data_IF_274631871566
#
_entry.id   IF_274631871566
#
_cell.length_a   1.000
_cell.length_b   1.000
_cell.length_c   1.000
_cell.angle_alpha   90.00
_cell.angle_beta   90.00
_cell.angle_gamma   90.00
#
_symmetry.space_group_name_H-M   'P 1'
#
loop_
_entity.id
_entity.type
_entity.pdbx_description
1 polymer ?
#
# COMPACT_ATOMS: atom_id res chain seq x y z
N UNK A 1 -6.62 21.12 40.16
CA UNK A 1 -6.21 22.66 39.45
C UNK A 1 -6.61 21.97 37.85
N UNK A 2 -8.03 22.63 37.44
CA UNK A 2 -7.82 22.19 35.92
C UNK A 2 -7.75 23.36 35.43
N UNK A 3 -6.66 23.06 34.26
CA UNK A 3 -5.93 24.30 33.42
C UNK A 3 -7.11 24.98 32.31
N UNK A 4 -7.54 25.42 32.86
CA UNK A 4 -8.47 26.56 31.51
C UNK A 4 -7.39 26.58 30.04
N UNK A 5 -7.95 25.87 29.29
CA UNK A 5 -7.50 25.58 28.00
C UNK A 5 -7.70 27.60 27.17
N UNK A 6 -6.76 28.63 26.77
CA UNK A 6 -6.87 29.48 26.39
C UNK A 6 -7.80 29.36 25.14
N UNK A 7 -8.54 30.60 25.53
CA UNK A 7 -9.83 30.93 24.26
C UNK A 7 -9.32 30.58 22.64
N UNK A 8 -7.94 31.13 22.66
CA UNK A 8 -7.25 30.73 21.43
C UNK A 8 -6.40 29.48 21.25
N UNK A 9 -6.63 28.55 22.08
CA UNK A 9 -6.45 27.48 21.70
C UNK A 9 -7.84 26.60 20.91
N UNK A 10 -8.65 26.97 21.47
CA UNK A 10 -10.50 26.38 21.07
C UNK A 10 -10.51 26.70 19.78
N UNK A 11 -10.34 27.84 19.65
CA UNK A 11 -10.54 28.65 17.89
C UNK A 11 -10.00 28.25 17.03
N UNK A 12 -8.64 27.52 17.11
CA UNK A 12 -7.71 27.22 16.33
C UNK A 12 -8.14 25.64 15.55
N UNK A 13 -8.77 24.96 16.63
CA UNK A 13 -9.71 23.85 16.25
C UNK A 13 -11.19 23.86 15.38
N UNK A 14 -11.43 24.85 16.06
CA UNK A 14 -12.94 25.04 15.54
C UNK A 14 -12.43 25.40 13.92
N UNK A 15 -11.37 26.01 13.36
CA UNK A 15 -11.29 26.41 12.13
C UNK A 15 -10.74 25.29 11.49
N UNK A 16 -10.11 24.11 11.94
CA UNK A 16 -9.70 23.13 11.06
C UNK A 16 -11.06 22.30 11.03
N UNK A 17 -12.33 22.35 11.62
CA UNK A 17 -13.67 21.65 11.15
C UNK A 17 -14.44 22.73 10.12
N UNK A 18 -13.75 23.68 9.45
CA UNK A 18 -14.37 24.49 8.53
C UNK A 18 -14.34 23.32 7.78
N UNK A 19 -16.12 23.06 7.20
CA UNK A 19 -16.36 21.94 6.18
C UNK A 19 -15.33 21.67 4.96
N UNK A 20 -15.19 20.33 4.49
CA UNK A 20 -14.22 20.27 4.05
C UNK A 20 -14.87 20.75 2.37
N UNK A 21 -14.51 21.94 1.94
CA UNK A 21 -15.10 22.36 0.51
C UNK A 21 -14.81 21.19 -0.41
N UNK A 22 -15.48 20.79 -1.32
CA UNK A 22 -15.39 20.02 -2.90
C UNK A 22 -14.70 20.70 -3.66
N UNK A 23 -13.42 20.46 -3.81
CA UNK A 23 -12.58 20.53 -5.06
C UNK A 23 -13.19 20.52 -6.18
N UNK A 24 -13.39 21.26 -7.32
CA UNK A 24 -13.91 20.85 -8.41
C UNK A 24 -13.09 21.57 -9.18
N UNK A 25 -13.50 21.23 -10.80
CA UNK A 25 -12.83 21.50 -11.56
C UNK A 25 -11.23 21.70 -11.93
N UNK A 26 -10.65 23.03 -12.46
CA UNK A 26 -8.95 22.86 -12.36
C UNK A 26 -8.37 22.43 -11.06
N UNK A 27 -8.98 22.81 -9.81
CA UNK A 27 -8.38 22.75 -8.51
C UNK A 27 -8.43 20.96 -8.10
N UNK A 28 -9.52 20.63 -8.40
CA UNK A 28 -9.42 19.06 -8.31
C UNK A 28 -8.50 18.44 -9.11
N UNK A 29 -8.50 18.76 -10.29
CA UNK A 29 -7.34 17.94 -11.21
C UNK A 29 -5.70 18.32 -10.47
N UNK A 30 -5.57 19.47 -10.41
CA UNK A 30 -4.30 19.71 -9.65
C UNK A 30 -3.56 19.00 -8.24
N UNK A 31 -4.98 18.71 -8.00
CA UNK A 31 -4.79 18.17 -6.15
C UNK A 31 -4.74 16.77 -6.66
N UNK A 32 -5.78 15.93 -7.30
CA UNK A 32 -5.55 14.75 -7.85
C UNK A 32 -4.31 14.33 -8.19
N UNK A 33 -3.44 15.48 -9.01
CA UNK A 33 -2.36 15.23 -9.83
C UNK A 33 -0.91 15.01 -8.42
N UNK A 34 -0.73 15.84 -7.80
CA UNK A 34 -0.35 15.82 -7.03
C UNK A 34 -0.52 14.68 -5.54
N UNK A 35 -1.77 14.57 -5.57
CA UNK A 35 -1.55 13.26 -5.19
C UNK A 35 -1.34 12.01 -5.51
N UNK A 36 -1.46 11.72 -7.07
CA UNK A 36 -0.86 10.41 -7.62
C UNK A 36 0.71 10.58 -7.27
N UNK A 37 1.16 12.24 -7.57
CA UNK A 37 2.65 12.04 -7.24
C UNK A 37 3.35 11.43 -5.94
N UNK A 38 2.61 11.90 -5.14
CA UNK A 38 2.34 11.64 -3.61
C UNK A 38 2.67 10.05 -3.28
N UNK A 39 1.49 9.45 -4.08
CA UNK A 39 1.00 7.93 -3.66
C UNK A 39 2.18 7.02 -4.62
N UNK A 40 2.92 7.34 -4.98
CA UNK A 40 3.75 7.07 -5.80
C UNK A 40 5.38 7.25 -5.76
N UNK A 41 5.66 8.12 -5.03
CA UNK A 41 6.57 8.41 -4.08
C UNK A 41 6.63 7.69 -2.45
N UNK A 42 5.75 7.38 -2.10
CA UNK A 42 5.27 6.60 -1.02
C UNK A 42 5.22 5.16 -1.26
N UNK A 43 4.30 4.70 -1.87
CA UNK A 43 4.61 3.84 -2.95
C UNK A 43 6.00 3.06 -3.14
N UNK A 44 6.98 4.02 -3.86
CA UNK A 44 8.40 3.20 -4.02
C UNK A 44 9.00 3.32 -2.80
N UNK A 45 8.81 4.11 -1.87
CA UNK A 45 9.57 4.18 -0.49
C UNK A 45 9.62 3.05 0.54
N UNK A 46 8.24 2.03 0.64
CA UNK A 46 7.73 1.39 1.16
C UNK A 46 7.95 0.20 1.14
N UNK A 47 8.50 0.27 -0.66
CA UNK A 47 9.04 -1.08 -0.95
C UNK A 47 10.64 -0.94 -0.90
N UNK A 48 11.20 0.23 -1.19
CA UNK A 48 12.94 0.03 -0.88
C UNK A 48 13.09 0.12 1.19
N UNK A 49 12.28 -0.03 1.91
CA UNK A 49 12.30 0.26 3.06
C UNK A 49 12.15 -1.52 3.73
N UNK A 50 10.95 -1.85 2.98
CA UNK A 50 10.63 -3.47 2.73
C UNK A 50 11.69 -4.20 2.30
N UNK A 51 12.29 -4.08 1.61
CA UNK A 51 13.77 -5.05 0.72
C UNK A 51 14.51 -4.86 1.62
N UNK A 52 15.24 -3.60 2.00
CA UNK A 52 16.15 -3.64 2.81
C UNK A 52 15.81 -4.06 4.18
N UNK A 53 14.84 -4.23 5.10
CA UNK A 53 14.08 -5.17 6.14
C UNK A 53 14.07 -6.92 6.00
N UNK A 54 13.99 -7.14 4.74
CA UNK A 54 13.89 -8.25 3.72
C UNK A 54 15.14 -8.98 3.85
N UNK A 55 16.04 -8.49 3.35
CA UNK A 55 17.61 -8.36 3.39
C UNK A 55 18.09 -8.50 4.69
N UNK A 56 17.87 -7.84 5.58
CA UNK A 56 18.31 -7.96 7.02
C UNK A 56 17.97 -9.34 8.05
N UNK A 57 16.55 -9.41 7.90
CA UNK A 57 16.13 -10.31 8.17
C UNK A 57 16.37 -12.20 7.57
N UNK A 58 16.98 -12.01 6.21
CA UNK A 58 17.08 -13.07 5.63
C UNK A 58 15.97 -13.67 4.80
N UNK A 59 14.71 -13.10 4.41
CA UNK A 59 13.57 -13.34 3.82
C UNK A 59 13.95 -14.11 2.46
N UNK A 60 13.55 -14.86 2.00
CA UNK A 60 13.61 -15.20 0.66
C UNK A 60 13.26 -14.13 -0.25
N UNK A 61 14.04 -14.19 -1.63
CA UNK A 61 13.95 -13.44 -3.04
C UNK A 61 12.67 -13.61 -3.47
N UNK A 62 11.47 -12.50 -4.06
CA UNK A 62 10.37 -12.90 -4.63
C UNK A 62 10.59 -13.75 -5.87
N UNK A 63 10.28 -13.84 -6.57
CA UNK A 63 10.24 -14.70 -7.52
C UNK A 63 8.42 -14.98 -8.43
N UNK A 64 8.18 -14.39 -9.25
CA UNK A 64 7.34 -14.48 -10.37
C UNK A 64 6.82 -16.09 -10.50
N UNK A 65 8.02 -16.28 -10.86
CA UNK A 65 7.92 -17.62 -11.49
C UNK A 65 7.18 -18.89 -10.76
N UNK A 66 8.45 -18.73 -9.76
CA UNK A 66 8.33 -20.36 -8.42
C UNK A 66 7.16 -19.43 -7.97
N UNK A 67 6.55 -18.65 -7.63
CA UNK A 67 4.83 -18.20 -6.66
C UNK A 67 4.09 -19.21 -7.85
N UNK A 68 4.04 -18.78 -9.45
CA UNK A 68 2.94 -19.29 -10.14
C UNK A 68 3.34 -20.87 -10.91
N UNK A 69 4.08 -21.38 -9.97
CA UNK A 69 4.38 -22.95 -10.12
C UNK A 69 3.38 -23.91 -8.83
N UNK A 70 3.20 -22.55 -7.91
CA UNK A 70 2.59 -22.85 -6.73
C UNK A 70 0.75 -22.56 -6.72
N UNK A 71 0.89 -21.20 -7.00
CA UNK A 71 -0.65 -20.78 -6.62
C UNK A 71 -1.09 -20.20 -8.04
N UNK A 72 -2.24 -19.79 -8.54
CA UNK A 72 -2.58 -18.82 -9.49
C UNK A 72 -2.85 -17.79 -8.84
N UNK A 73 -1.89 -16.61 -10.20
CA UNK A 73 -1.68 -15.49 -10.01
C UNK A 73 -2.36 -14.55 -11.11
N UNK A 74 -3.52 -15.00 -12.09
CA UNK A 74 -3.66 -14.41 -13.32
C UNK A 74 -5.28 -14.10 -12.90
N UNK A 75 -5.20 -14.15 -11.16
CA UNK A 75 -6.74 -14.15 -11.15
C UNK A 75 -7.73 -14.01 -11.82
N UNK A 76 -7.85 -15.81 -12.39
CA UNK A 76 -8.67 -16.53 -13.15
C UNK A 76 -8.51 -15.79 -14.51
N UNK A 77 -7.40 -15.49 -14.97
CA UNK A 77 -6.73 -14.78 -16.32
C UNK A 77 -7.23 -13.59 -16.88
N UNK A 78 -7.62 -12.61 -15.60
CA UNK A 78 -8.43 -11.32 -15.56
C UNK A 78 -6.82 -10.09 -15.45
N UNK A 79 -5.72 -10.67 -15.28
CA UNK A 79 -4.96 -10.09 -14.40
C UNK A 79 -3.66 -10.78 -15.74
N UNK A 80 -3.16 -10.32 -16.36
CA UNK A 80 -2.57 -10.45 -18.35
C UNK A 80 -1.55 -10.17 -18.28
N UNK A 81 -1.13 -8.79 -17.77
CA UNK A 81 -0.29 -8.07 -17.95
C UNK A 81 0.75 -8.80 -16.97
N UNK A 82 2.00 -9.23 -17.34
CA UNK A 82 2.92 -9.59 -16.41
C UNK A 82 4.03 -8.83 -15.60
N UNK A 83 3.74 -7.42 -16.15
CA UNK A 83 4.32 -6.32 -15.23
C UNK A 83 3.22 -5.85 -13.50
N UNK A 84 2.51 -5.76 -14.71
CA UNK A 84 1.00 -5.22 -13.25
C UNK A 84 1.44 -6.67 -12.31
N UNK A 85 1.11 -7.91 -12.66
CA UNK A 85 1.39 -8.56 -12.06
C UNK A 85 2.34 -9.03 -10.91
N UNK A 86 3.47 -8.74 -11.50
CA UNK A 86 4.95 -8.64 -11.10
C UNK A 86 4.24 -7.77 -9.52
N UNK A 87 4.09 -6.34 -10.03
CA UNK A 87 4.36 -5.50 -9.10
C UNK A 87 3.09 -5.35 -8.08
N UNK A 88 2.41 -5.92 -8.16
CA UNK A 88 0.81 -6.41 -7.54
C UNK A 88 1.96 -7.56 -6.51
N UNK A 89 2.07 -8.87 -6.75
CA UNK A 89 2.42 -9.61 -5.69
C UNK A 89 3.77 -9.13 -5.09
N UNK A 90 4.88 -8.84 -5.66
CA UNK A 90 6.10 -8.31 -5.36
C UNK A 90 5.66 -7.38 -4.31
N UNK A 91 4.79 -6.58 -4.18
CA UNK A 91 4.61 -5.26 -3.01
C UNK A 91 3.69 -6.09 -1.90
N UNK A 92 2.77 -6.63 -2.40
CA UNK A 92 2.16 -7.43 -1.09
C UNK A 92 3.07 -8.41 -0.41
N UNK A 93 3.71 -9.34 -0.94
CA UNK A 93 5.14 -10.07 -0.47
C UNK A 93 5.81 -9.17 0.48
N UNK A 94 6.58 -8.56 0.38
CA UNK A 94 7.59 -7.45 0.84
C UNK A 94 6.56 -6.66 1.71
N UNK A 95 5.79 -5.60 0.81
CA UNK A 95 5.11 -4.65 1.85
C UNK A 95 4.24 -5.03 3.03
N UNK A 96 3.02 -6.03 2.92
CA UNK A 96 1.99 -5.80 3.10
C UNK A 96 1.97 -7.21 4.01
N UNK A 97 2.65 -8.32 3.85
CA UNK A 97 3.43 -9.53 4.66
C UNK A 97 4.89 -9.39 5.22
N UNK A 98 5.33 -8.57 5.90
CA UNK A 98 6.84 -8.35 6.33
C UNK A 98 7.07 -9.29 6.79
N UNK A 99 6.32 -10.07 7.62
CA UNK A 99 6.32 -11.21 8.46
C UNK A 99 6.81 -12.57 7.68
N UNK A 100 6.13 -12.57 6.76
CA UNK A 100 6.16 -13.53 5.97
C UNK A 100 7.63 -14.43 5.11
N UNK A 101 7.98 -14.92 5.24
CA UNK A 101 9.63 -15.32 5.06
C UNK A 101 9.72 -16.19 3.91
N UNK A 102 8.76 -17.04 3.14
CA UNK A 102 9.28 -17.56 2.00
C UNK A 102 7.85 -17.42 1.29
N UNK A 103 8.37 -18.18 -0.42
CA UNK A 103 7.43 -18.27 -1.25
C UNK A 103 5.96 -19.10 -1.08
N UNK A 104 6.57 -20.12 -0.42
CA UNK A 104 5.14 -20.97 0.19
C UNK A 104 4.64 -20.37 1.08
N UNK A 105 4.91 -20.22 2.36
CA UNK A 105 4.12 -19.81 3.62
C UNK A 105 2.97 -18.77 2.49
N UNK A 106 3.51 -17.52 1.83
CA UNK A 106 3.03 -16.54 0.69
C UNK A 106 1.95 -16.66 -0.01
N UNK A 107 2.30 -18.30 -1.05
CA UNK A 107 1.13 -18.82 -1.74
C UNK A 107 -0.49 -19.23 -1.17
N UNK A 108 -0.28 -19.94 -0.05
CA UNK A 108 -0.85 -20.11 1.32
C UNK A 108 -2.11 -18.62 1.42
N UNK A 109 -1.12 -17.44 1.42
CA UNK A 109 -2.46 -16.18 1.72
C UNK A 109 -2.95 -15.87 0.51
N UNK A 110 -2.05 -15.80 -1.11
CA UNK A 110 -2.90 -15.74 -2.19
C UNK A 110 -3.82 -16.56 -2.52
N UNK A 111 -3.67 -17.97 -2.19
CA UNK A 111 -4.72 -18.92 -2.14
C UNK A 111 -5.90 -18.46 -1.43
N UNK A 112 -5.99 -17.75 -0.21
CA UNK A 112 -6.66 -17.45 0.76
C UNK A 112 -7.70 -16.26 0.24
N UNK A 113 -6.78 -15.28 -0.29
CA UNK A 113 -7.37 -13.93 -1.14
C UNK A 113 -7.95 -14.41 -1.67
N UNK A 114 -7.99 -15.43 -2.58
CA UNK A 114 -8.55 -15.67 -4.07
C UNK A 114 -10.16 -16.56 -3.74
N UNK A 115 -9.99 -17.16 -2.28
CA UNK A 115 -11.23 -18.14 -2.03
C UNK A 115 -12.35 -16.66 -1.34
N UNK A 116 -12.60 -15.74 -1.48
CA UNK A 116 -12.95 -15.09 -0.31
C UNK A 116 -13.73 -13.51 -1.60
N UNK A 117 -14.93 -13.42 -1.67
CA UNK A 117 -15.74 -12.25 -2.60
C UNK A 117 -16.74 -11.35 -2.47
#
# INVERSE_FOLDING_TARGET
>A
MVGRASCSQRANLIERGKAMKTLTGADALEFHKKLKERNKALHASDLELALVHADAVGKERFDLEELEKICDTSDAGRLTDAKERNDIYERMYYVEYPNVMTLKEFAHIVETLFSWS
#
